data_IF_336998640478
#
_entry.id   IF_336998640478
#
_cell.length_a   1.000
_cell.length_b   1.000
_cell.length_c   1.000
_cell.angle_alpha   90.00
_cell.angle_beta   90.00
_cell.angle_gamma   90.00
#
_symmetry.space_group_name_H-M   'P 1'
#
loop_
_entity.id
_entity.type
_entity.pdbx_description
1 polymer ?
#
# COMPACT_ATOMS: atom_id res chain seq x y z
N UNK A 1 87.76 -0.20 -39.80
CA UNK A 1 87.24 -1.35 -40.28
C UNK A 1 86.03 -2.33 -39.24
N UNK A 2 84.98 -2.36 -39.61
CA UNK A 2 84.18 -2.90 -40.85
C UNK A 2 84.01 -3.88 -40.59
N UNK A 3 82.79 -3.81 -39.29
CA UNK A 3 81.85 -5.36 -39.28
C UNK A 3 81.17 -5.93 -40.49
N UNK A 4 81.96 -6.66 -41.23
CA UNK A 4 81.45 -7.18 -42.62
C UNK A 4 80.28 -8.10 -42.07
N UNK A 5 79.15 -7.80 -42.75
CA UNK A 5 78.16 -8.44 -42.99
C UNK A 5 78.83 -9.44 -44.16
N UNK A 6 78.92 -10.21 -43.53
CA UNK A 6 79.92 -11.49 -44.26
C UNK A 6 78.71 -12.01 -46.16
N UNK A 7 77.00 -11.97 -45.99
CA UNK A 7 76.53 -11.41 -46.58
C UNK A 7 75.11 -10.66 -46.52
N UNK A 8 75.21 -9.36 -47.33
CA UNK A 8 74.51 -8.22 -46.56
C UNK A 8 72.50 -8.89 -47.67
N UNK A 9 72.39 -9.59 -47.83
CA UNK A 9 71.26 -10.01 -48.84
C UNK A 9 70.77 -10.60 -47.74
N UNK A 10 71.22 -12.04 -47.31
CA UNK A 10 70.67 -12.62 -46.64
C UNK A 10 70.93 -12.38 -44.83
N UNK A 11 71.20 -11.35 -44.98
CA UNK A 11 70.77 -10.52 -43.47
C UNK A 11 69.86 -9.91 -43.40
N UNK A 12 69.19 -8.92 -45.07
CA UNK A 12 68.33 -8.42 -45.04
C UNK A 12 66.83 -9.18 -45.07
N UNK A 13 67.07 -10.38 -45.82
CA UNK A 13 66.11 -11.37 -45.63
C UNK A 13 65.86 -12.05 -44.00
N UNK A 14 66.38 -12.12 -43.75
CA UNK A 14 66.29 -12.76 -42.44
C UNK A 14 65.49 -11.91 -41.43
N UNK A 15 66.32 -10.28 -41.44
CA UNK A 15 65.57 -9.24 -40.97
C UNK A 15 64.11 -9.16 -41.57
N UNK A 16 63.48 -9.39 -42.37
CA UNK A 16 62.54 -8.80 -42.89
C UNK A 16 61.61 -10.07 -42.40
N UNK A 17 62.26 -11.33 -42.46
CA UNK A 17 61.30 -12.59 -41.86
C UNK A 17 61.05 -12.32 -40.71
N UNK A 18 62.19 -12.14 -39.73
CA UNK A 18 62.24 -11.57 -38.31
C UNK A 18 60.78 -10.60 -37.80
N UNK A 19 60.87 -9.41 -38.66
CA UNK A 19 59.92 -8.43 -38.62
C UNK A 19 58.48 -8.82 -39.41
N UNK A 20 58.24 -9.84 -39.67
CA UNK A 20 56.98 -10.15 -40.61
C UNK A 20 56.78 -11.03 -39.24
N UNK A 21 57.24 -11.96 -38.95
CA UNK A 21 57.31 -13.10 -37.60
C UNK A 21 56.86 -12.08 -36.61
N UNK A 22 57.20 -11.04 -35.75
CA UNK A 22 57.00 -9.93 -35.03
C UNK A 22 55.70 -9.21 -35.32
N UNK A 23 55.32 -8.81 -36.47
CA UNK A 23 54.02 -8.39 -37.12
C UNK A 23 53.15 -9.19 -36.22
N UNK A 24 52.93 -10.46 -36.89
CA UNK A 24 52.24 -11.17 -36.82
C UNK A 24 51.63 -11.85 -35.09
N UNK A 25 52.93 -12.02 -34.41
CA UNK A 25 53.05 -12.31 -33.25
C UNK A 25 51.88 -10.89 -32.62
N UNK A 26 51.98 -9.66 -32.67
CA UNK A 26 51.42 -8.45 -32.44
C UNK A 26 49.97 -8.54 -32.54
N UNK A 27 49.84 -8.82 -33.84
CA UNK A 27 48.36 -9.15 -34.41
C UNK A 27 47.36 -9.97 -34.17
N UNK A 28 48.23 -11.43 -33.87
CA UNK A 28 47.45 -12.63 -33.32
C UNK A 28 47.39 -12.47 -31.36
N UNK A 29 48.34 -11.47 -31.01
CA UNK A 29 48.61 -10.95 -29.38
C UNK A 29 46.88 -9.86 -29.23
N UNK A 30 46.83 -8.78 -30.11
CA UNK A 30 45.37 -7.97 -30.45
C UNK A 30 44.52 -8.84 -30.07
N UNK A 31 44.04 -9.50 -30.89
CA UNK A 31 42.86 -10.75 -31.44
C UNK A 31 42.95 -11.40 -29.93
N UNK A 32 44.16 -11.72 -29.34
CA UNK A 32 43.68 -12.58 -28.27
C UNK A 32 43.47 -11.56 -26.37
N UNK A 33 43.89 -10.07 -26.59
CA UNK A 33 43.52 -9.42 -25.39
C UNK A 33 41.84 -8.78 -26.14
N UNK A 34 41.39 -8.75 -27.29
CA UNK A 34 39.68 -8.89 -27.19
C UNK A 34 39.08 -10.33 -26.59
N UNK A 35 39.77 -11.09 -27.53
CA UNK A 35 39.01 -12.11 -26.86
C UNK A 35 38.65 -12.82 -25.11
N UNK A 36 40.43 -12.23 -24.24
CA UNK A 36 40.22 -12.41 -23.37
C UNK A 36 39.19 -11.10 -22.18
N UNK A 37 39.41 -10.14 -23.32
CA UNK A 37 38.00 -8.83 -22.76
C UNK A 37 36.64 -9.65 -22.87
N UNK A 38 36.13 -10.32 -23.89
CA UNK A 38 35.08 -10.75 -24.39
C UNK A 38 34.69 -11.75 -23.36
N UNK A 39 35.64 -12.90 -23.30
CA UNK A 39 35.26 -13.67 -22.36
C UNK A 39 34.78 -13.93 -20.98
N UNK A 40 35.84 -12.81 -20.38
CA UNK A 40 35.82 -12.13 -19.26
C UNK A 40 34.26 -11.38 -18.69
N UNK A 41 34.13 -10.33 -20.13
CA UNK A 41 33.05 -9.96 -19.66
C UNK A 41 31.89 -10.89 -19.65
N UNK A 42 31.57 -12.03 -20.78
CA UNK A 42 30.72 -12.95 -20.76
C UNK A 42 30.70 -13.46 -19.21
N UNK A 43 31.79 -14.29 -18.33
CA UNK A 43 31.80 -14.74 -17.46
C UNK A 43 31.15 -13.77 -16.46
N UNK A 44 31.77 -12.78 -16.10
CA UNK A 44 30.87 -11.84 -15.21
C UNK A 44 29.19 -11.27 -15.65
N UNK A 45 29.12 -11.19 -16.85
CA UNK A 45 27.68 -11.19 -17.10
C UNK A 45 27.03 -12.85 -16.57
N UNK A 46 27.48 -14.05 -16.98
CA UNK A 46 26.74 -15.38 -16.17
C UNK A 46 26.74 -14.99 -14.91
N UNK A 47 27.72 -14.77 -14.27
CA UNK A 47 28.00 -14.78 -12.72
C UNK A 47 26.25 -13.60 -12.34
N UNK A 48 26.70 -12.51 -12.53
CA UNK A 48 25.44 -11.22 -12.47
C UNK A 48 23.84 -12.12 -12.86
N UNK A 49 23.67 -13.22 -14.17
CA UNK A 49 23.02 -13.49 -14.17
C UNK A 49 22.16 -14.23 -13.61
N UNK A 50 23.20 -15.28 -12.76
CA UNK A 50 23.03 -16.40 -11.54
C UNK A 50 22.56 -16.03 -10.58
N UNK A 51 23.29 -14.34 -9.77
CA UNK A 51 22.67 -13.87 -8.80
C UNK A 51 21.06 -13.80 -8.80
N UNK A 52 20.96 -12.75 -9.65
CA UNK A 52 19.55 -12.63 -10.23
C UNK A 52 18.74 -12.93 -10.23
N UNK A 53 18.59 -13.86 -11.13
CA UNK A 53 17.97 -15.30 -10.58
C UNK A 53 17.87 -15.92 -9.32
N UNK A 54 18.77 -15.91 -8.60
CA UNK A 54 18.85 -16.39 -7.23
C UNK A 54 18.17 -15.45 -6.38
N UNK A 55 17.94 -14.29 -6.62
CA UNK A 55 17.32 -12.67 -5.62
C UNK A 55 15.93 -13.32 -5.87
N UNK A 56 15.59 -13.20 -7.76
CA UNK A 56 14.40 -13.38 -7.94
C UNK A 56 13.53 -14.59 -7.52
N UNK A 57 13.77 -15.52 -7.54
CA UNK A 57 13.42 -17.41 -7.14
C UNK A 57 13.26 -17.12 -5.86
N UNK A 58 14.60 -16.38 -4.66
CA UNK A 58 14.00 -16.07 -3.62
C UNK A 58 13.04 -16.23 -2.92
N UNK A 59 13.02 -13.99 -3.66
CA UNK A 59 11.90 -13.18 -3.08
C UNK A 59 10.59 -13.81 -3.59
N UNK A 60 10.47 -14.52 -4.56
CA UNK A 60 8.77 -14.85 -5.62
C UNK A 60 8.58 -15.76 -4.56
N UNK A 61 9.82 -16.93 -4.13
CA UNK A 61 8.68 -18.03 -3.41
C UNK A 61 8.31 -17.73 -1.78
N UNK A 62 9.18 -16.76 -1.47
CA UNK A 62 8.50 -16.12 0.24
C UNK A 62 7.65 -15.08 -0.06
N UNK A 63 7.72 -14.35 -1.50
CA UNK A 63 6.32 -13.56 -1.34
C UNK A 63 4.78 -15.05 -1.41
N UNK A 64 5.00 -15.70 -2.29
CA UNK A 64 4.29 -16.83 -2.40
C UNK A 64 3.93 -17.78 -1.60
N UNK A 65 4.62 -18.38 -0.32
CA UNK A 65 4.36 -18.59 0.67
C UNK A 65 3.88 -17.94 1.87
N UNK A 66 4.31 -16.48 2.08
CA UNK A 66 3.60 -15.45 2.81
C UNK A 66 1.88 -15.31 2.10
N UNK A 67 1.84 -14.99 1.17
CA UNK A 67 0.50 -14.65 0.43
C UNK A 67 -0.52 -15.75 0.12
N UNK A 68 0.05 -17.52 0.61
CA UNK A 68 -0.99 -18.50 1.21
C UNK A 68 -1.32 -18.01 2.45
N UNK A 69 -0.43 -18.12 3.59
CA UNK A 69 -0.58 -17.61 5.29
C UNK A 69 -1.89 -16.51 4.80
N UNK A 70 -1.08 -15.66 4.48
CA UNK A 70 -2.17 -14.17 4.43
C UNK A 70 -3.58 -14.26 3.83
N UNK A 71 -3.94 -15.28 2.81
CA UNK A 71 -5.20 -15.58 2.68
C UNK A 71 -6.22 -16.33 3.98
N UNK A 72 -5.07 -17.04 4.02
CA UNK A 72 -5.93 -18.09 5.17
C UNK A 72 -6.04 -17.16 6.54
N UNK A 73 -5.50 -16.34 6.90
CA UNK A 73 -5.54 -15.63 7.58
C UNK A 73 -6.72 -14.35 7.85
N UNK A 74 -6.88 -14.23 6.56
CA UNK A 74 -7.97 -12.83 6.08
C UNK A 74 -9.13 -13.83 6.13
N UNK A 75 -9.22 -15.32 5.77
CA UNK A 75 -10.43 -16.27 5.58
C UNK A 75 -10.95 -16.33 6.98
N UNK A 76 -9.82 -16.79 7.86
CA UNK A 76 -10.52 -16.61 9.34
C UNK A 76 -11.02 -15.43 10.36
N UNK A 77 -10.44 -14.31 9.99
CA UNK A 77 -10.98 -12.51 10.52
C UNK A 77 -12.63 -12.24 9.02
N UNK A 78 -12.21 -13.30 8.53
CA UNK A 78 -13.66 -12.32 7.84
C UNK A 78 -14.96 -13.29 8.52
N UNK A 79 -14.84 -14.65 8.54
CA UNK A 79 -15.30 -15.35 9.49
C UNK A 79 -15.53 -15.04 11.19
N UNK A 80 -14.39 -15.00 11.60
CA UNK A 80 -14.49 -14.01 12.68
C UNK A 80 -15.44 -12.54 13.05
N UNK A 81 -14.91 -11.76 11.85
CA UNK A 81 -16.02 -10.72 11.87
C UNK A 81 -17.53 -10.84 11.62
N UNK A 82 -17.92 -12.10 11.37
CA UNK A 82 -19.23 -11.93 11.03
C UNK A 82 -19.79 -12.91 12.45
N UNK A 83 -19.14 -13.35 12.89
CA UNK A 83 -19.36 -14.39 14.21
C UNK A 83 -19.31 -13.35 15.19
N UNK A 84 -18.87 -11.97 15.57
CA UNK A 84 -18.53 -10.70 16.70
C UNK A 84 -20.06 -10.59 15.94
N UNK A 85 -20.60 -9.93 14.63
CA UNK A 85 -21.31 -9.14 14.14
C UNK A 85 -22.92 -9.93 14.83
N UNK A 86 -22.43 -11.43 14.62
CA UNK A 86 -24.54 -12.23 15.01
C UNK A 86 -24.15 -11.86 16.57
N UNK A 87 -23.18 -12.34 17.44
CA UNK A 87 -23.31 -12.29 18.92
C UNK A 87 -23.70 -10.71 19.02
N UNK A 88 -23.18 -10.18 18.49
CA UNK A 88 -23.55 -8.16 19.12
C UNK A 88 -25.03 -8.37 18.72
N UNK A 89 -25.43 -9.18 17.90
CA UNK A 89 -27.27 -8.74 17.19
C UNK A 89 -28.03 -10.02 18.12
N UNK A 90 -27.34 -11.15 18.73
CA UNK A 90 -28.09 -11.53 19.35
C UNK A 90 -27.77 -10.87 21.03
N UNK A 91 -27.33 -10.64 21.14
CA UNK A 91 -26.70 -9.11 22.74
C UNK A 91 -28.11 -8.52 22.64
N UNK A 92 -27.97 -7.98 21.22
CA UNK A 92 -29.18 -6.40 20.71
C UNK A 92 -30.38 -6.96 21.04
N UNK A 93 -30.89 -8.29 20.65
CA UNK A 93 -32.22 -8.68 20.22
C UNK A 93 -32.27 -9.14 22.26
N UNK A 94 -31.46 -10.16 22.69
CA UNK A 94 -31.81 -10.30 24.37
C UNK A 94 -31.65 -8.81 25.25
N UNK A 95 -31.07 -7.72 25.13
CA UNK A 95 -31.46 -6.73 25.99
C UNK A 95 -32.69 -5.97 25.43
N UNK A 96 -33.31 -6.39 24.34
CA UNK A 96 -34.65 -5.57 23.56
C UNK A 96 -35.56 -6.73 24.64
N UNK A 97 -35.10 -7.68 24.30
CA UNK A 97 -36.28 -8.60 24.92
C UNK A 97 -36.75 -8.58 26.80
N UNK A 98 -35.25 -8.19 27.57
CA UNK A 98 -35.80 -7.84 28.72
C UNK A 98 -36.03 -6.41 28.84
N UNK A 99 -36.12 -5.77 28.06
CA UNK A 99 -36.44 -4.23 28.71
C UNK A 99 -37.80 -4.81 28.05
N UNK A 100 -38.54 -5.64 27.07
CA UNK A 100 -40.01 -5.63 26.84
C UNK A 100 -40.57 -6.50 28.11
N UNK A 101 -39.93 -7.62 28.60
CA UNK A 101 -40.11 -8.16 30.04
C UNK A 101 -40.03 -7.52 31.16
N UNK A 102 -39.22 -6.55 31.80
CA UNK A 102 -38.71 -5.96 32.97
C UNK A 102 -39.77 -5.16 32.63
N UNK A 103 -40.40 -4.22 31.56
CA UNK A 103 -41.34 -3.07 31.47
C UNK A 103 -42.75 -3.64 31.28
N UNK A 104 -42.85 -4.55 30.62
CA UNK A 104 -44.24 -5.00 30.49
C UNK A 104 -45.46 -5.09 32.20
N UNK A 105 -44.84 -5.55 33.02
CA UNK A 105 -45.73 -5.50 34.36
C UNK A 105 -46.49 -3.95 34.63
N UNK A 106 -45.66 -2.77 33.91
CA UNK A 106 -45.57 -1.24 34.16
C UNK A 106 -46.14 -1.12 32.80
N UNK A 107 -46.23 -1.45 31.46
CA UNK A 107 -47.13 -1.32 30.45
C UNK A 107 -49.04 -1.29 31.15
N UNK A 108 -48.95 -2.74 31.60
CA UNK A 108 -50.07 -3.16 31.55
C UNK A 108 -50.90 -2.41 32.61
N UNK A 109 -49.92 -1.75 33.89
CA UNK A 109 -50.60 -1.13 34.67
C UNK A 109 -50.64 0.44 34.04
N UNK A 110 -50.43 0.55 33.24
CA UNK A 110 -50.71 2.06 32.29
C UNK A 110 -52.01 2.14 31.39
N UNK A 111 -52.40 0.57 30.83
CA UNK A 111 -53.25 0.13 30.28
C UNK A 111 -54.39 0.30 30.97
N UNK A 112 -54.46 -0.68 32.40
CA UNK A 112 -55.44 -0.56 33.09
C UNK A 112 -56.16 0.91 33.73
N UNK A 113 -54.86 1.78 34.48
CA UNK A 113 -55.20 3.41 34.60
C UNK A 113 -55.79 3.80 33.95
N UNK A 114 -55.62 3.86 32.14
CA UNK A 114 -56.25 4.27 31.61
C UNK A 114 -57.90 4.24 31.22
N UNK A 115 -58.40 2.63 31.56
CA UNK A 115 -59.54 2.35 31.38
C UNK A 115 -59.80 2.62 33.20
N UNK A 116 -58.99 2.86 34.03
CA UNK A 116 -60.13 3.44 35.44
C UNK A 116 -60.41 4.80 35.11
N UNK A 117 -59.37 5.69 34.43
CA UNK A 117 -59.60 7.20 33.73
C UNK A 117 -61.35 7.33 32.74
N UNK A 118 -60.98 6.37 31.90
CA UNK A 118 -62.96 5.70 30.94
C UNK A 118 -63.76 5.73 32.37
N UNK A 119 -63.78 4.80 32.85
CA UNK A 119 -64.58 4.27 33.94
C UNK A 119 -65.10 5.94 35.09
N UNK A 120 -63.97 5.96 35.59
CA UNK A 120 -64.60 7.15 36.48
C UNK A 120 -65.12 8.75 35.72
N UNK A 121 -65.16 7.89 34.39
CA UNK A 121 -65.78 9.57 33.52
C UNK A 121 -67.14 9.26 33.53
N UNK A 122 -67.24 8.08 33.22
CA UNK A 122 -68.43 7.60 33.05
C UNK A 122 -69.52 6.77 34.16
N UNK A 123 -68.62 6.79 35.22
CA UNK A 123 -69.50 7.02 36.63
C UNK A 123 -70.00 8.21 36.59
N UNK A 124 -69.50 9.27 36.43
CA UNK A 124 -70.31 10.76 36.24
C UNK A 124 -70.74 11.22 35.74
N UNK A 125 -70.79 10.67 34.30
CA UNK A 125 -71.89 11.08 33.21
C UNK A 125 -71.12 12.20 32.45
N UNK A 126 -69.42 12.24 32.67
CA UNK A 126 -68.67 13.22 32.03
C UNK A 126 -68.32 12.92 30.66
N UNK A 127 -68.28 14.11 29.93
CA UNK A 127 -67.90 13.72 28.37
C UNK A 127 -66.45 13.00 28.13
N UNK A 128 -66.49 12.17 26.97
CA UNK A 128 -65.34 11.31 27.01
C UNK A 128 -64.03 12.56 26.73
N UNK A 129 -64.43 13.54 26.49
CA UNK A 129 -62.91 14.87 25.96
C UNK A 129 -62.46 14.97 27.24
N UNK A 130 -62.69 14.46 28.53
CA UNK A 130 -62.60 14.72 30.02
C UNK A 130 -61.40 13.23 29.73
N UNK A 131 -61.28 12.06 29.06
CA UNK A 131 -60.43 11.33 29.65
C UNK A 131 -58.80 11.70 28.54
N UNK A 132 -58.94 12.72 27.91
CA UNK A 132 -57.69 13.23 27.03
C UNK A 132 -57.00 13.55 27.15
N UNK A 133 -55.46 13.35 27.46
CA UNK A 133 -54.07 13.83 27.59
C UNK A 133 -54.26 15.39 27.24
N UNK A 134 -54.80 15.88 26.21
CA UNK A 134 -54.80 17.50 25.61
C UNK A 134 -56.19 18.05 26.39
N UNK A 135 -57.10 17.69 27.01
CA UNK A 135 -57.90 18.64 28.54
C UNK A 135 -57.27 18.78 29.45
N UNK A 136 -56.15 17.61 29.79
CA UNK A 136 -55.68 17.79 30.93
C UNK A 136 -54.57 18.80 30.91
N UNK A 137 -53.84 18.66 29.93
CA UNK A 137 -52.90 19.56 29.08
C UNK A 137 -53.17 21.22 29.56
N UNK A 138 -54.57 21.34 28.99
CA UNK A 138 -54.79 22.77 28.71
C UNK A 138 -55.67 23.57 29.47
N UNK A 139 -56.63 22.28 30.67
CA UNK A 139 -57.21 23.33 31.43
C UNK A 139 -56.97 22.98 33.09
N UNK A 140 -55.97 21.98 32.94
CA UNK A 140 -55.54 21.51 34.70
C UNK A 140 -54.15 21.37 34.83
N UNK A 141 -52.97 22.07 33.79
CA UNK A 141 -51.64 21.37 33.86
C UNK A 141 -50.98 21.54 35.35
N UNK A 142 -50.72 20.07 34.55
CA UNK A 142 -49.68 19.29 36.43
C UNK A 142 -48.42 19.42 35.88
N UNK A 143 -47.18 20.09 36.63
CA UNK A 143 -46.05 20.14 36.39
C UNK A 143 -45.10 21.21 35.01
N UNK A 144 -43.95 21.24 35.27
CA UNK A 144 -43.74 22.75 34.28
C UNK A 144 -43.87 22.18 32.97
N UNK A 145 -43.55 20.58 32.39
CA UNK A 145 -43.95 20.33 30.90
C UNK A 145 -44.84 20.69 30.44
N UNK A 146 -45.92 20.45 31.42
CA UNK A 146 -47.32 20.61 30.91
C UNK A 146 -47.96 22.20 30.92
N UNK A 147 -47.57 22.79 31.78
CA UNK A 147 -47.68 24.17 32.02
C UNK A 147 -46.43 24.78 30.80
N UNK A 148 -45.81 24.80 30.21
CA UNK A 148 -45.03 24.97 29.27
C UNK A 148 -45.84 25.07 27.42
N UNK A 149 -46.69 23.59 27.88
CA UNK A 149 -47.27 23.30 26.27
C UNK A 149 -48.53 24.29 26.37
N UNK A 150 -49.05 24.47 27.87
CA UNK A 150 -49.94 25.47 27.72
C UNK A 150 -49.73 26.60 27.37
N UNK A 151 -48.66 27.37 28.22
CA UNK A 151 -48.28 28.85 27.89
C UNK A 151 -48.10 28.55 26.44
N UNK A 152 -47.16 27.89 25.74
CA UNK A 152 -47.05 27.60 24.06
C UNK A 152 -48.34 27.97 23.66
N UNK A 153 -49.28 27.33 23.58
CA UNK A 153 -50.87 27.15 23.19
C UNK A 153 -51.41 28.62 23.53
N UNK A 154 -51.32 29.15 24.28
CA UNK A 154 -51.94 30.55 24.46
C UNK A 154 -51.31 31.60 24.20
N UNK A 155 -49.69 31.72 24.20
CA UNK A 155 -49.25 32.61 23.57
C UNK A 155 -49.17 32.33 21.64
N UNK A 156 -49.70 31.22 20.99
CA UNK A 156 -49.86 30.64 19.90
C UNK A 156 -51.45 31.86 19.56
N UNK A 157 -52.25 31.33 20.63
CA UNK A 157 -53.71 32.09 20.56
C UNK A 157 -54.11 33.16 20.56
N UNK A 158 -53.53 33.79 21.77
CA UNK A 158 -53.38 35.22 22.10
C UNK A 158 -52.32 36.45 21.63
N UNK A 159 -51.43 35.55 21.36
CA UNK A 159 -50.43 36.58 20.49
C UNK A 159 -50.07 36.55 18.88
N UNK A 160 -49.76 35.47 18.57
CA UNK A 160 -49.58 34.75 17.20
C UNK A 160 -50.85 35.12 16.65
N UNK A 161 -51.18 34.67 16.53
CA UNK A 161 -52.88 34.61 15.97
C UNK A 161 -53.56 36.06 15.43
N UNK A 162 -53.54 37.07 16.55
CA UNK A 162 -53.74 38.45 16.26
C UNK A 162 -53.02 38.91 15.77
N UNK A 163 -51.57 38.77 16.06
CA UNK A 163 -50.69 39.10 14.88
C UNK A 163 -50.16 39.15 13.65
N UNK A 164 -50.69 37.62 13.25
CA UNK A 164 -51.10 37.07 12.25
C UNK A 164 -52.20 37.76 11.01
N UNK A 165 -53.19 38.04 11.60
CA UNK A 165 -54.44 38.04 10.95
C UNK A 165 -54.50 39.40 10.85
N UNK A 166 -54.23 40.55 11.77
CA UNK A 166 -53.78 41.65 11.37
C UNK A 166 -53.06 42.07 10.40
N UNK A 167 -51.66 41.15 9.98
CA UNK A 167 -51.17 41.24 8.60
C UNK A 167 -51.57 41.53 7.53
N UNK A 168 -52.58 40.09 7.62
CA UNK A 168 -52.97 39.88 6.32
C UNK A 168 -54.60 40.81 6.14
N UNK A 169 -54.53 41.91 6.65
CA UNK A 169 -55.70 43.18 6.89
C UNK A 169 -55.01 44.34 5.44
N UNK A 170 -55.43 44.79 4.71
CA UNK A 170 -54.67 45.83 4.08
C UNK A 170 -55.07 46.99 4.49
N UNK A 171 -54.10 47.79 4.89
CA UNK A 171 -54.63 50.10 5.67
C UNK A 171 -54.10 49.43 7.21
N UNK A 172 -53.45 48.56 7.52
CA UNK A 172 -52.91 48.72 9.19
C UNK A 172 -53.14 49.63 9.99
N UNK A 173 -54.36 49.93 10.08
CA UNK A 173 -54.78 50.88 11.07
C UNK A 173 -54.66 50.60 12.81
N UNK A 174 -54.28 51.00 13.41
CA UNK A 174 -53.54 50.98 14.52
C UNK A 174 -54.79 50.06 15.29
N UNK A 175 -56.06 50.85 15.20
CA UNK A 175 -57.71 50.20 15.83
C UNK A 175 -57.96 48.81 15.61
N UNK A 176 -57.90 48.45 13.96
CA UNK A 176 -58.10 46.95 13.83
C UNK A 176 -57.19 45.73 14.93
N UNK A 177 -55.87 46.20 14.88
CA UNK A 177 -55.64 45.09 15.90
C UNK A 177 -56.20 45.54 17.30
N UNK A 178 -57.23 46.57 17.91
CA UNK A 178 -57.77 46.32 19.28
C UNK A 178 -58.72 45.51 19.29
N UNK A 179 -59.36 46.03 17.64
CA UNK A 179 -61.04 44.99 17.61
C UNK A 179 -60.59 43.25 17.26
N UNK A 180 -59.70 42.85 16.58
CA UNK A 180 -58.88 41.67 16.76
C UNK A 180 -58.66 40.71 18.10
N UNK A 181 -57.95 41.91 19.14
CA UNK A 181 -57.45 40.97 20.20
C UNK A 181 -58.82 41.05 20.65
N UNK A 182 -60.21 42.14 20.80
CA UNK A 182 -61.07 41.81 21.38
C UNK A 182 -61.59 40.80 21.32
N UNK A 183 -62.11 40.35 19.65
CA UNK A 183 -62.83 39.43 19.00
C UNK A 183 -62.43 37.97 19.63
N UNK A 184 -60.98 38.17 19.26
CA UNK A 184 -60.54 36.48 20.06
C UNK A 184 -60.28 36.47 21.44
N UNK A 185 -60.42 37.64 22.45
CA UNK A 185 -60.43 37.05 23.75
C UNK A 185 -61.94 36.88 24.28
N UNK A 186 -62.74 37.35 23.39
CA UNK A 186 -64.62 37.12 23.51
C UNK A 186 -64.41 35.67 22.88
N UNK A 187 -64.31 35.45 21.91
CA UNK A 187 -63.98 33.70 21.30
C UNK A 187 -63.29 32.99 22.13
N UNK A 188 -62.22 32.86 22.05
CA UNK A 188 -61.10 31.80 22.71
C UNK A 188 -61.46 32.08 24.34
N UNK A 189 -61.20 33.43 24.79
CA UNK A 189 -61.12 33.41 25.97
C UNK A 189 -62.94 32.90 26.32
N UNK A 190 -63.79 33.50 26.07
CA UNK A 190 -64.86 32.97 26.25
C UNK A 190 -65.46 30.99 26.05
N UNK A 191 -64.99 30.88 24.82
CA UNK A 191 -64.78 28.83 25.44
C UNK A 191 -63.83 28.66 26.28
N UNK A 192 -62.95 28.62 26.40
CA UNK A 192 -62.21 28.68 27.73
C UNK A 192 -62.94 28.40 28.72
N UNK A 193 -63.33 29.95 29.29
CA UNK A 193 -63.77 30.27 30.66
C UNK A 193 -65.28 28.99 30.68
N UNK A 194 -66.18 29.15 29.23
CA UNK A 194 -67.01 28.14 29.20
C UNK A 194 -66.73 26.93 29.56
N UNK A 195 -65.71 26.07 28.69
CA UNK A 195 -65.19 24.73 29.75
C UNK A 195 -65.24 24.80 30.86
N UNK A 196 -64.24 25.37 31.28
CA UNK A 196 -63.88 25.34 32.55
C UNK A 196 -64.48 25.67 33.49
N UNK A 197 -65.81 26.35 33.26
CA UNK A 197 -66.98 26.25 34.27
C UNK A 197 -67.84 25.27 34.06
N UNK A 198 -68.09 24.41 33.19
CA UNK A 198 -68.51 23.30 32.85
C UNK A 198 -67.85 22.04 33.40
N UNK A 199 -66.46 22.19 33.83
CA UNK A 199 -66.02 21.70 33.72
C UNK A 199 -65.70 21.19 35.85
N UNK A 200 -66.35 22.24 36.40
CA UNK A 200 -66.61 22.13 37.93
C UNK A 200 -67.59 21.84 38.05
N UNK A 201 -68.40 21.34 37.34
CA UNK A 201 -69.88 20.57 37.55
C UNK A 201 -69.09 18.64 37.72
N UNK A 202 -67.91 18.39 37.17
CA UNK A 202 -66.93 17.33 37.32
C UNK A 202 -66.00 17.44 38.08
N UNK A 203 -65.68 17.89 38.86
CA UNK A 203 -64.77 18.53 39.25
C UNK A 203 -63.69 16.86 40.26
N UNK A 204 -64.34 16.38 40.97
CA UNK A 204 -64.17 15.23 41.91
C UNK A 204 -63.98 14.06 40.69
N UNK A 205 -64.59 13.76 39.65
CA UNK A 205 -64.19 12.93 38.61
C UNK A 205 -62.51 13.35 37.70
N UNK A 206 -62.80 15.10 37.57
CA UNK A 206 -61.57 15.59 36.93
C UNK A 206 -60.27 15.17 37.60
N UNK A 207 -60.39 15.74 39.31
CA UNK A 207 -59.20 15.41 40.17
C UNK A 207 -58.81 13.88 39.91
N UNK A 208 -59.89 13.09 40.51
CA UNK A 208 -59.22 11.37 40.34
C UNK A 208 -58.67 11.14 38.78
N UNK A 209 -59.32 11.62 37.90
CA UNK A 209 -58.64 11.28 36.41
C UNK A 209 -57.23 12.03 36.20
N UNK A 210 -56.78 13.29 36.85
CA UNK A 210 -55.66 14.03 37.28
C UNK A 210 -54.62 12.92 37.76
N UNK A 211 -55.16 12.34 39.10
CA UNK A 211 -54.34 12.09 39.97
C UNK A 211 -53.76 10.28 39.19
N UNK A 212 -54.36 9.60 38.35
CA UNK A 212 -54.52 8.66 37.67
C UNK A 212 -53.06 8.89 36.23
N UNK A 213 -53.98 10.21 35.79
CA UNK A 213 -52.47 10.62 35.06
C UNK A 213 -51.45 11.11 35.28
N UNK A 214 -51.22 11.54 36.89
CA UNK A 214 -49.72 11.71 36.99
C UNK A 214 -49.18 10.35 37.23
N UNK A 215 -49.96 9.54 37.94
CA UNK A 215 -49.44 8.31 38.08
C UNK A 215 -48.83 7.46 36.49
N UNK A 216 -49.72 7.37 35.66
CA UNK A 216 -49.43 6.89 33.89
C UNK A 216 -48.02 7.89 34.14
N UNK A 217 -47.72 9.33 34.14
CA UNK A 217 -46.82 10.07 33.95
C UNK A 217 -45.44 9.34 34.74
N UNK A 218 -45.64 9.25 36.08
CA UNK A 218 -44.71 8.63 36.78
C UNK A 218 -44.02 6.97 36.37
N UNK A 219 -45.27 6.29 35.87
CA UNK A 219 -44.98 4.84 35.68
C UNK A 219 -43.71 5.25 34.20
N UNK A 220 -44.29 5.76 33.17
CA UNK A 220 -43.55 6.42 31.99
C UNK A 220 -42.04 6.74 31.95
N UNK A 221 -42.07 7.28 33.35
CA UNK A 221 -40.37 7.98 33.85
C UNK A 221 -39.54 6.72 34.42
N UNK A 222 -40.50 5.68 34.68
CA UNK A 222 -40.02 4.73 35.62
C UNK A 222 -40.01 3.50 34.37
N UNK A 223 -40.08 3.45 33.67
CA UNK A 223 -39.99 2.76 32.55
C UNK A 223 -38.62 3.12 31.36
N UNK A 224 -39.19 4.66 31.25
CA UNK A 224 -37.38 5.15 30.49
C UNK A 224 -36.02 5.02 31.06
N UNK A 225 -36.43 5.11 32.93
CA UNK A 225 -35.11 4.68 33.60
C UNK A 225 -34.50 3.40 33.84
N UNK A 226 -36.13 2.23 33.77
CA UNK A 226 -35.01 0.83 33.82
C UNK A 226 -34.71 0.54 32.18
N UNK A 227 -35.52 1.12 31.23
CA UNK A 227 -34.74 0.99 29.64
C UNK A 227 -33.48 1.58 29.61
N UNK A 228 -32.62 2.81 30.18
CA UNK A 228 -31.93 3.25 30.30
C UNK A 228 -30.58 2.24 31.36
N UNK A 229 -31.35 1.96 32.10
CA UNK A 229 -30.55 0.74 33.50
C UNK A 229 -30.15 -0.29 32.65
N UNK A 230 -30.75 -1.02 32.15
CA UNK A 230 -31.17 -2.00 31.51
C UNK A 230 -29.83 -2.21 30.03
N UNK A 231 -30.02 -1.07 29.12
CA UNK A 231 -29.05 -0.82 28.25
C UNK A 231 -27.81 -0.65 28.56
N UNK A 232 -27.51 -0.01 29.93
CA UNK A 232 -26.33 0.44 30.25
C UNK A 232 -25.72 -0.25 31.39
N UNK A 233 -26.59 -1.49 31.64
CA UNK A 233 -26.10 -2.94 32.63
C UNK A 233 -24.90 -3.42 31.20
N UNK A 234 -24.00 -3.73 32.41
CA UNK A 234 -22.86 -4.65 31.92
C UNK A 234 -22.65 -5.77 31.74
N UNK A 235 -24.26 -6.47 32.60
CA UNK A 235 -24.04 -7.45 32.87
C UNK A 235 -25.13 -8.56 31.58
N UNK A 236 -24.36 -9.22 30.85
CA UNK A 236 -24.90 -10.40 29.39
C UNK A 236 -25.23 -11.92 30.10
N UNK A 237 -25.44 -11.97 31.66
CA UNK A 237 -25.82 -12.93 31.88
C UNK A 237 -27.32 -13.53 31.67
N UNK A 238 -27.57 -14.37 30.71
CA UNK A 238 -28.81 -14.99 29.84
C UNK A 238 -29.39 -14.52 28.69
N UNK A 239 -28.45 -13.80 28.06
CA UNK A 239 -28.57 -13.73 26.64
C UNK A 239 -28.45 -14.92 25.80
N UNK A 240 -27.75 -15.68 26.14
CA UNK A 240 -27.27 -17.29 26.25
C UNK A 240 -26.01 -16.59 24.67
N UNK A 241 -24.78 -15.94 25.42
CA UNK A 241 -24.20 -15.53 24.32
C UNK A 241 -22.76 -16.37 24.36
N UNK A 242 -22.77 -17.59 25.36
CA UNK A 242 -21.81 -18.33 25.48
C UNK A 242 -21.56 -19.26 24.63
N UNK A 243 -21.87 -19.94 23.61
CA UNK A 243 -21.91 -20.10 22.71
C UNK A 243 -21.48 -19.57 21.44
N UNK A 244 -21.60 -18.33 21.05
CA UNK A 244 -20.81 -17.44 20.71
C UNK A 244 -19.56 -17.14 20.81
N UNK A 245 -18.92 -17.05 22.18
CA UNK A 245 -18.09 -16.80 22.73
C UNK A 245 -17.33 -17.42 22.45
N UNK A 246 -17.56 -18.77 23.08
CA UNK A 246 -17.04 -20.57 22.20
C UNK A 246 -16.20 -20.60 20.95
N UNK A 247 -17.30 -20.14 20.16
CA UNK A 247 -16.95 -20.26 18.53
C UNK A 247 -15.96 -18.96 18.31
N UNK A 248 -16.17 -18.14 18.59
CA UNK A 248 -14.75 -16.70 18.48
C UNK A 248 -13.62 -17.13 19.25
N UNK A 249 -13.77 -17.74 20.37
CA UNK A 249 -12.54 -18.14 21.08
C UNK A 249 -12.22 -19.32 20.22
N UNK A 250 -12.47 -19.90 19.67
CA UNK A 250 -11.69 -21.26 18.67
C UNK A 250 -11.14 -20.81 17.51
N UNK A 251 -11.84 -19.56 16.92
CA UNK A 251 -11.94 -19.05 15.80
C UNK A 251 -10.33 -17.93 15.71
N UNK A 252 -10.13 -17.39 17.09
CA UNK A 252 -9.25 -16.54 17.57
C UNK A 252 -8.05 -17.67 17.42
N UNK A 253 -7.92 -18.79 18.21
CA UNK A 253 -7.19 -20.09 18.22
C UNK A 253 -6.51 -20.18 17.00
N UNK A 254 -7.58 -20.50 16.11
CA UNK A 254 -7.51 -21.23 14.92
C UNK A 254 -6.42 -20.18 13.82
N UNK A 255 -6.71 -18.49 14.37
CA UNK A 255 -6.22 -17.43 13.69
C UNK A 255 -4.81 -17.44 14.03
N UNK A 256 -4.46 -17.88 15.54
CA UNK A 256 -3.25 -17.80 16.08
C UNK A 256 -2.57 -18.97 15.92
N UNK A 257 -2.61 -19.82 15.75
CA UNK A 257 -2.19 -21.11 15.03
C UNK A 257 -1.90 -20.93 13.44
N UNK A 258 -2.75 -20.53 12.69
CA UNK A 258 -1.99 -19.75 11.56
C UNK A 258 -0.80 -18.96 11.43
N UNK A 259 -0.81 -18.31 12.14
CA UNK A 259 -0.12 -16.91 12.53
C UNK A 259 0.96 -17.79 12.93
N UNK A 260 1.21 -18.09 14.07
CA UNK A 260 2.85 -19.20 14.55
C UNK A 260 3.13 -20.24 13.57
N UNK A 261 2.14 -21.17 12.62
CA UNK A 261 2.55 -21.79 11.61
C UNK A 261 3.38 -21.11 10.44
N UNK A 262 2.46 -19.47 10.05
CA UNK A 262 3.08 -18.89 9.13
C UNK A 262 4.86 -18.10 10.00
N UNK A 263 4.99 -18.08 10.57
CA UNK A 263 6.30 -17.62 11.45
C UNK A 263 7.43 -18.51 10.96
N UNK A 264 6.93 -20.09 11.95
CA UNK A 264 7.60 -21.19 11.69
C UNK A 264 7.82 -21.22 9.86
N UNK A 265 7.24 -21.38 9.01
CA UNK A 265 7.20 -21.63 7.33
C UNK A 265 8.67 -20.70 7.17
N UNK A 266 8.16 -19.12 7.48
CA UNK A 266 9.09 -18.12 7.41
C UNK A 266 10.59 -18.42 7.53
N UNK A 267 10.86 -18.95 9.03
CA UNK A 267 12.10 -19.14 9.78
C UNK A 267 12.42 -20.70 8.87
N UNK A 268 11.83 -21.33 8.71
CA UNK A 268 11.88 -22.71 7.85
C UNK A 268 12.48 -22.41 6.48
N UNK A 269 11.94 -21.27 5.56
CA UNK A 269 12.42 -20.90 4.29
C UNK A 269 13.80 -20.51 4.64
N UNK A 270 13.68 -19.41 5.21
CA UNK A 270 14.86 -18.35 5.33
C UNK A 270 16.40 -19.69 5.92
N UNK A 271 15.99 -20.00 7.11
CA UNK A 271 17.31 -21.30 7.52
C UNK A 271 17.94 -22.59 6.18
N UNK A 272 16.68 -22.53 5.91
CA UNK A 272 17.21 -24.33 4.82
C UNK A 272 16.83 -24.12 3.52
N UNK A 273 15.62 -23.82 3.23
CA UNK A 273 14.67 -23.81 1.75
C UNK A 273 15.64 -22.83 1.03
N UNK A 274 16.24 -21.54 1.55
CA UNK A 274 17.10 -20.90 0.86
C UNK A 274 18.48 -20.92 0.47
N UNK A 275 19.18 -21.75 1.47
CA UNK A 275 20.51 -22.58 0.46
C UNK A 275 20.17 -23.33 0.06
N UNK A 276 19.03 -24.34 0.03
CA UNK A 276 18.61 -25.47 -0.82
C UNK A 276 18.31 -24.92 -2.48
N UNK A 277 18.00 -23.61 -2.30
CA UNK A 277 17.82 -23.12 -3.38
C UNK A 277 18.69 -22.39 -4.16
N UNK A 278 19.67 -22.09 -3.47
CA UNK A 278 20.77 -21.34 -3.93
C UNK A 278 21.75 -22.40 -4.55
N UNK A 279 21.89 -23.70 -3.89
CA UNK A 279 22.67 -24.64 -4.04
C UNK A 279 21.82 -24.99 -5.49
N UNK A 280 21.12 -25.51 -5.80
CA UNK A 280 19.87 -26.22 -6.64
C UNK A 280 20.26 -25.33 -8.10
N UNK A 281 20.60 -23.89 -8.05
CA UNK A 281 20.68 -22.75 -8.91
C UNK A 281 22.08 -22.71 -9.71
N UNK A 282 23.35 -22.72 -8.26
CA UNK A 282 24.43 -22.69 -8.81
C UNK A 282 25.14 -23.96 -9.55
N UNK A 283 24.27 -25.14 -8.67
CA UNK A 283 24.75 -26.07 -9.22
C UNK A 283 24.69 -26.78 -10.67
N UNK A 284 22.98 -25.98 -10.87
CA UNK A 284 22.70 -26.45 -12.67
C UNK A 284 23.94 -25.30 -13.29
N UNK A 285 24.11 -24.27 -12.97
CA UNK A 285 24.40 -23.25 -13.92
C UNK A 285 26.38 -23.44 -13.41
N UNK A 286 26.66 -24.44 -12.61
CA UNK A 286 28.11 -24.34 -12.87
C UNK A 286 28.62 -24.92 -14.02
N UNK A 287 28.14 -25.95 -14.78
CA UNK A 287 28.58 -26.11 -16.51
C UNK A 287 29.10 -25.05 -17.05
N UNK A 288 28.56 -24.10 -17.14
CA UNK A 288 28.23 -22.84 -17.66
C UNK A 288 29.34 -22.08 -17.64
N UNK A 289 29.48 -21.83 -15.96
CA UNK A 289 30.86 -20.77 -15.73
C UNK A 289 31.80 -21.91 -15.61
N UNK A 290 32.19 -23.19 -15.27
CA UNK A 290 33.11 -24.32 -15.97
C UNK A 290 33.75 -23.75 -17.08
N UNK A 291 33.14 -23.92 -17.69
CA UNK A 291 33.06 -23.95 -19.43
C UNK A 291 33.66 -22.24 -19.69
N UNK A 292 33.23 -21.28 -19.16
CA UNK A 292 33.66 -19.81 -19.43
C UNK A 292 34.81 -19.38 -18.57
N UNK A 293 34.93 -20.23 -17.68
CA UNK A 293 36.20 -19.67 -16.56
C UNK A 293 37.60 -20.70 -17.70
N UNK A 294 37.00 -21.66 -17.93
CA UNK A 294 38.10 -22.32 -18.85
C UNK A 294 38.33 -21.64 -20.18
N UNK A 295 37.74 -21.21 -21.06
CA UNK A 295 37.88 -20.40 -22.15
C UNK A 295 38.36 -19.10 -21.94
N UNK A 296 38.42 -18.79 -20.39
CA UNK A 296 39.29 -17.26 -19.73
C UNK A 296 40.33 -17.67 -19.65
N UNK A 297 40.46 -18.57 -18.79
CA UNK A 297 42.28 -18.98 -18.54
C UNK A 297 42.48 -19.67 -19.32
N UNK A 298 42.21 -20.26 -20.69
CA UNK A 298 42.89 -20.38 -21.61
C UNK A 298 43.44 -19.14 -22.68
N UNK A 299 42.51 -18.34 -23.22
CA UNK A 299 42.64 -16.83 -23.37
C UNK A 299 43.82 -16.15 -22.65
N UNK A 300 43.89 -15.91 -21.34
CA UNK A 300 44.86 -15.66 -20.85
C UNK A 300 46.39 -16.92 -20.74
N UNK A 301 46.45 -17.56 -21.00
CA UNK A 301 47.43 -18.47 -21.15
C UNK A 301 48.26 -17.93 -22.70
N UNK A 302 47.48 -18.34 -23.57
CA UNK A 302 47.73 -18.20 -24.38
C UNK A 302 47.84 -16.47 -24.55
N UNK A 303 47.73 -15.65 -24.33
CA UNK A 303 48.22 -13.76 -24.25
C UNK A 303 49.50 -14.14 -23.71
N UNK A 304 49.47 -14.83 -22.45
CA UNK A 304 50.66 -14.36 -21.69
C UNK A 304 52.38 -15.50 -22.97
N UNK A 305 51.79 -16.14 -22.92
CA UNK A 305 52.59 -17.02 -24.20
C UNK A 305 53.21 -15.96 -25.28
N UNK A 306 51.95 -15.22 -26.12
CA UNK A 306 52.43 -14.82 -27.14
C UNK A 306 53.09 -12.89 -26.30
N UNK A 307 52.75 -13.08 -25.25
CA UNK A 307 53.07 -11.73 -24.77
C UNK A 307 54.99 -11.89 -24.54
N UNK A 308 55.35 -13.03 -23.74
CA UNK A 308 56.49 -13.63 -23.65
C UNK A 308 57.35 -13.85 -25.19
N UNK A 309 56.48 -14.13 -26.02
CA UNK A 309 57.09 -14.27 -27.98
C UNK A 309 57.63 -13.30 -28.43
N UNK A 310 56.52 -11.99 -27.84
CA UNK A 310 56.83 -10.56 -28.24
C UNK A 310 57.44 -9.44 -27.97
N UNK A 311 58.31 -10.49 -26.64
CA UNK A 311 59.05 -9.54 -25.60
C UNK A 311 60.17 -9.85 -26.66
N UNK A 312 60.43 -11.12 -26.44
CA UNK A 312 61.62 -12.62 -26.92
C UNK A 312 61.86 -12.12 -28.36
N UNK A 313 61.54 -11.67 -29.63
CA UNK A 313 61.36 -11.13 -31.12
C UNK A 313 61.43 -9.78 -30.87
N UNK A 314 61.07 -8.72 -30.14
CA UNK A 314 61.12 -7.64 -29.82
C UNK A 314 62.71 -7.30 -29.93
N UNK A 315 63.11 -7.97 -28.56
CA UNK A 315 64.73 -8.09 -28.33
C UNK A 315 65.81 -8.51 -29.26
N UNK A 316 65.10 -9.79 -29.69
CA UNK A 316 65.98 -10.46 -30.87
C UNK A 316 66.29 -9.02 -31.96
N UNK A 317 65.12 -8.34 -32.28
CA UNK A 317 65.18 -7.44 -33.78
C UNK A 317 65.89 -6.48 -32.77
N UNK A 318 65.61 -5.79 -31.55
CA UNK A 318 67.08 -4.76 -31.41
C UNK A 318 68.41 -5.09 -31.16
N UNK A 319 68.42 -6.30 -31.16
CA UNK A 319 70.06 -7.12 -30.57
C UNK A 319 70.81 -7.31 -32.10
N UNK A 320 69.83 -7.93 -32.97
CA UNK A 320 70.47 -8.34 -34.48
C UNK A 320 70.47 -7.74 -35.01
N UNK A 321 69.27 -6.79 -35.22
CA UNK A 321 68.89 -6.19 -36.78
C UNK A 321 68.94 -4.43 -36.50
N UNK A 322 68.17 -3.81 -35.47
CA UNK A 322 68.07 -2.27 -34.71
C UNK A 322 69.02 -1.69 -35.19
N UNK A 323 70.00 -2.23 -34.48
CA UNK A 323 71.63 -1.57 -34.56
C UNK A 323 72.57 -1.90 -35.88
N UNK A 324 72.25 -2.08 -37.21
CA UNK A 324 72.44 -1.76 -38.38
C UNK A 324 71.29 -1.03 -39.40
N UNK A 325 70.11 -1.56 -38.75
CA UNK A 325 69.05 -0.83 -40.02
C UNK A 325 68.40 0.56 -39.40
N UNK A 326 68.21 0.32 -37.95
CA UNK A 326 67.74 1.60 -37.21
C UNK A 326 66.10 1.42 -37.15
N UNK A 327 65.88 1.71 -36.15
CA UNK A 327 64.56 1.26 -35.89
C UNK A 327 63.36 1.76 -36.15
N UNK A 328 63.51 3.46 -37.24
CA UNK A 328 62.64 3.92 -38.28
C UNK A 328 62.27 2.87 -38.99
N UNK A 329 63.56 1.93 -39.93
CA UNK A 329 63.65 0.92 -40.73
C UNK A 329 63.51 -0.34 -40.94
N UNK A 330 62.55 -0.99 -39.60
CA UNK A 330 62.39 -2.00 -39.05
C UNK A 330 60.61 -2.02 -39.52
N UNK A 331 61.12 -2.08 -40.86
CA UNK A 331 59.56 -2.68 -41.80
C UNK A 331 59.95 -3.18 -43.07
N UNK A 332 59.02 -4.12 -43.63
CA UNK A 332 59.80 -4.65 -44.12
C UNK A 332 59.39 -4.17 -46.20
N UNK A 333 58.49 -2.64 -45.46
CA UNK A 333 58.79 -2.16 -47.14
C UNK A 333 60.71 -1.20 -47.52
N UNK A 334 60.53 -0.90 -45.90
CA UNK A 334 62.21 0.37 -46.40
C UNK A 334 63.05 -1.14 -46.34
N UNK A 335 63.24 -2.65 -45.86
CA UNK A 335 64.75 -3.32 -46.15
C UNK A 335 64.05 -4.41 -47.35
N UNK A 336 62.79 -4.16 -48.41
CA UNK A 336 62.77 -4.11 -49.14
C UNK A 336 63.99 -3.16 -50.10
N UNK A 337 63.47 -1.60 -50.12
CA UNK A 337 64.33 -0.71 -50.26
C UNK A 337 65.37 -0.87 -50.01
N UNK A 338 66.36 -0.89 -49.27
CA UNK A 338 67.55 -1.25 -49.07
C UNK A 338 68.32 -2.19 -49.40
N UNK A 339 67.11 -3.73 -49.52
CA UNK A 339 67.85 -4.70 -50.70
C UNK A 339 68.03 -3.96 -51.59
N UNK A 340 67.18 -3.33 -52.60
CA UNK A 340 66.76 -3.09 -53.89
C UNK A 340 68.07 -1.77 -54.10
N UNK A 341 68.81 -1.27 -53.41
CA UNK A 341 70.14 -0.31 -53.22
C UNK A 341 70.87 -0.59 -53.35
N UNK A 342 70.82 -1.96 -52.54
CA UNK A 342 72.15 -3.05 -52.35
C UNK A 342 72.25 -4.16 -53.58
N UNK A 343 70.99 -4.30 -54.39
CA UNK A 343 71.36 -5.41 -55.32
C UNK A 343 71.88 -4.45 -56.92
N UNK A 344 71.56 -3.03 -57.18
CA UNK A 344 71.40 -1.95 -57.83
C UNK A 344 73.31 -1.62 -57.42
N UNK A 345 74.25 -2.17 -56.70
CA UNK A 345 75.41 -1.72 -56.28
C UNK A 345 75.82 -0.21 -56.18
N UNK A 346 74.69 0.47 -55.68
CA UNK A 346 74.45 2.00 -55.14
C UNK A 346 74.70 1.83 -54.12
N UNK A 347 74.85 1.25 -53.13
CA UNK A 347 75.77 1.40 -51.59
C UNK A 347 76.71 -0.05 -51.64
N UNK A 348 77.21 0.89 -50.65
CA UNK A 348 78.43 -0.53 -50.75
C UNK A 348 78.37 -0.76 -49.25
N UNK A 349 77.44 -0.74 -48.27
CA UNK A 349 76.81 -1.40 -46.54
C UNK A 349 75.84 -1.31 -46.28
N UNK A 350 75.41 -1.87 -45.71
CA UNK A 350 73.76 -1.92 -45.10
C UNK A 350 73.89 -0.71 -44.54
N UNK A 351 74.57 -0.07 -43.95
CA UNK A 351 74.47 1.34 -42.95
C UNK A 351 74.57 2.32 -43.96
N UNK A 352 75.38 2.42 -45.05
CA UNK A 352 75.56 3.41 -46.29
C UNK A 352 74.33 3.20 -46.69
N UNK A 353 73.64 2.45 -47.06
CA UNK A 353 71.76 2.11 -47.68
C UNK A 353 71.12 2.82 -46.76
N UNK A 354 71.30 2.43 -45.66
CA UNK A 354 70.04 3.17 -44.07
C UNK A 354 70.32 4.82 -44.25
N UNK A 355 71.55 4.98 -44.75
CA UNK A 355 71.68 6.62 -44.47
C UNK A 355 71.31 7.59 -45.93
N UNK A 356 70.86 6.84 -46.93
CA UNK A 356 70.85 7.12 -48.26
C UNK A 356 69.53 6.92 -48.49
N UNK A 357 69.17 6.07 -47.42
CA UNK A 357 67.04 6.24 -47.47
C UNK A 357 66.55 7.04 -46.35
N UNK A 358 67.13 7.75 -45.58
CA UNK A 358 67.01 8.61 -44.10
C UNK A 358 67.52 9.99 -45.15
N UNK A 359 68.49 10.07 -45.97
CA UNK A 359 68.88 11.13 -46.93
C UNK A 359 69.07 11.18 -48.12
N UNK A 360 67.99 10.58 -49.14
CA UNK A 360 67.94 10.97 -50.46
C UNK A 360 68.85 11.90 -51.26
N UNK A 361 70.02 11.34 -51.48
CA UNK A 361 71.66 12.56 -51.88
C UNK A 361 70.63 13.02 -53.33
N UNK A 362 70.18 14.19 -53.08
CA UNK A 362 70.67 15.06 -54.49
C UNK A 362 71.94 14.94 -55.27
N UNK A 363 71.90 14.65 -56.60
CA UNK A 363 72.94 14.26 -57.65
C UNK A 363 72.79 13.09 -58.25
N UNK A 364 72.96 12.49 -58.55
CA UNK A 364 73.58 13.22 -60.12
C UNK A 364 72.89 12.69 -61.24
N UNK A 365 71.93 13.17 -62.54
CA UNK A 365 72.15 13.65 -63.86
C UNK A 365 71.91 15.18 -63.83
N UNK A 366 72.73 15.62 -64.08
CA UNK A 366 73.14 15.64 -65.72
C UNK A 366 74.42 16.07 -66.10
N UNK A 367 75.14 15.37 -66.55
CA UNK A 367 76.44 15.72 -67.39
C UNK A 367 75.46 16.44 -69.13
N UNK A 368 75.75 17.80 -69.17
CA UNK A 368 75.13 18.21 -70.48
C UNK A 368 75.33 20.03 -70.29
#
# INVERSE_FOLDING_TARGET
>A
MGMEIENPQSFLDEAKKAVAEYQDVVAQLSKMKDMEKTTASALDKARKEIQDKIEKTLKQRSDDLTATYDKQISQVEVRLKKKQAERDKAKKEGVKGRIKNETEPRRIENKELRRQIAAVMKKDNAPAFYSTDVFYTLFHPSGLGELMTFLMVFIIIFALLPFGVYFLIPDHKFWYLFVIYLVDILIFGGIYVCIMNISGRHADAIRQGRDIKNRIKTNRKIISKMEKTIRKDSSEAGYNLEAFDDEIAKMQQERSDIISQKQSAQNTFDTVTRNIIIDEIETASKPRIDELSQAFTSAMNQRSGLETRERELALNLTKTYEQYLGKAHMNAEDIDRIKALMANQEASSVIDAVTRLDHPSQDTTAAG
#
